data_IF_783448747132
#
_entry.id   IF_783448747132
#
_cell.length_a   1.000
_cell.length_b   1.000
_cell.length_c   1.000
_cell.angle_alpha   90.00
_cell.angle_beta   90.00
_cell.angle_gamma   90.00
#
_symmetry.space_group_name_H-M   'P 1'
#
loop_
_entity.id
_entity.type
_entity.pdbx_description
1 polymer ?
#
# COMPACT_ATOMS: atom_id res chain seq x y z
N UNK A 1 -20.17 6.96 -45.02
CA UNK A 1 -19.56 8.15 -45.16
C UNK A 1 -17.98 8.07 -45.37
N UNK A 2 -17.35 7.35 -46.82
CA UNK A 2 -16.10 7.33 -46.54
C UNK A 2 -15.51 8.03 -47.10
N UNK A 3 -14.23 8.81 -46.18
CA UNK A 3 -13.34 9.66 -46.67
C UNK A 3 -12.40 8.88 -47.08
N UNK A 4 -12.02 9.08 -48.90
CA UNK A 4 -10.88 8.66 -49.50
C UNK A 4 -10.02 9.64 -48.93
N UNK A 5 -8.88 9.41 -48.15
CA UNK A 5 -7.97 10.61 -48.14
C UNK A 5 -6.87 9.85 -49.43
N UNK A 6 -6.49 10.77 -50.03
CA UNK A 6 -5.17 10.56 -51.07
C UNK A 6 -4.53 9.87 -50.56
N UNK A 7 -4.15 8.52 -50.53
CA UNK A 7 -2.91 7.70 -50.59
C UNK A 7 -2.71 6.90 -51.73
N UNK A 8 -1.37 7.14 -52.14
CA UNK A 8 -0.61 6.56 -53.56
C UNK A 8 -0.70 5.11 -53.88
N UNK A 9 -1.66 4.92 -55.21
CA UNK A 9 -2.70 3.95 -55.41
C UNK A 9 -1.01 2.37 -55.34
N UNK A 10 -1.03 1.50 -54.46
CA UNK A 10 -0.31 0.60 -54.29
C UNK A 10 0.66 0.12 -52.88
N UNK A 11 0.49 1.66 -52.11
CA UNK A 11 0.73 1.52 -50.95
C UNK A 11 -0.14 0.97 -49.73
N UNK A 12 -0.21 -0.72 -49.27
CA UNK A 12 -0.98 -0.61 -47.91
C UNK A 12 0.37 0.03 -47.21
N UNK A 13 -0.57 1.15 -46.41
CA UNK A 13 -0.07 1.50 -45.10
C UNK A 13 -0.33 0.70 -43.66
N UNK A 14 0.40 -0.24 -43.93
CA UNK A 14 0.04 -1.31 -42.88
C UNK A 14 0.63 -0.26 -41.33
N UNK A 15 -0.82 0.14 -40.92
CA UNK A 15 -0.33 0.49 -39.41
C UNK A 15 -0.43 -0.48 -38.49
N UNK A 16 0.76 -0.87 -38.40
CA UNK A 16 1.25 -2.22 -37.18
C UNK A 16 0.85 -1.59 -36.16
N UNK A 17 -0.23 -1.58 -35.16
CA UNK A 17 -0.35 -0.97 -33.61
C UNK A 17 0.74 -1.93 -33.10
N UNK A 18 1.55 -1.07 -32.79
CA UNK A 18 2.81 -1.77 -31.69
C UNK A 18 2.18 -1.50 -30.13
N UNK A 19 2.03 -2.96 -30.07
CA UNK A 19 1.18 -3.05 -28.48
C UNK A 19 2.75 -3.61 -27.90
N UNK A 20 3.05 -2.99 -26.84
CA UNK A 20 3.74 -3.56 -26.36
C UNK A 20 3.19 -4.37 -24.22
N UNK A 21 3.46 -5.09 -23.85
CA UNK A 21 3.11 -5.81 -22.91
C UNK A 21 3.62 -4.56 -21.38
N UNK A 22 3.30 -4.51 -20.34
CA UNK A 22 3.13 -3.56 -19.19
C UNK A 22 5.03 -3.62 -18.48
N UNK A 23 5.38 -2.59 -18.28
CA UNK A 23 6.64 -3.03 -17.10
C UNK A 23 6.12 -1.79 -16.47
N UNK A 24 7.13 -2.28 -14.68
CA UNK A 24 6.53 -0.93 -13.64
C UNK A 24 8.15 -0.88 -13.23
N UNK A 25 8.18 -0.25 -12.31
CA UNK A 25 9.02 -0.28 -11.67
C UNK A 25 8.45 0.68 -9.78
N UNK A 26 9.16 -0.41 -8.47
CA UNK A 26 8.54 0.13 -7.51
C UNK A 26 9.68 1.44 -7.16
N UNK A 27 9.28 2.39 -6.23
CA UNK A 27 10.04 3.18 -5.58
C UNK A 27 9.98 3.70 -4.36
N UNK A 28 10.94 2.63 -3.63
CA UNK A 28 10.64 2.11 -2.07
C UNK A 28 11.99 1.64 -1.82
N UNK A 29 12.42 1.82 -0.64
CA UNK A 29 13.17 1.18 -0.15
C UNK A 29 12.79 -0.18 0.36
N UNK A 30 13.44 -1.23 0.30
CA UNK A 30 12.89 -2.59 0.57
C UNK A 30 14.00 -3.29 1.44
N UNK A 31 13.16 -3.70 2.73
CA UNK A 31 12.44 -3.97 3.08
C UNK A 31 11.84 -2.48 3.86
N UNK A 32 10.54 -1.85 3.78
CA UNK A 32 10.52 -1.16 4.64
C UNK A 32 9.86 -0.90 5.92
N UNK A 33 10.21 -0.52 6.93
CA UNK A 33 10.38 -0.65 8.27
C UNK A 33 10.18 0.81 8.38
N UNK A 34 9.25 0.81 9.36
CA UNK A 34 8.86 2.32 10.17
C UNK A 34 7.72 2.21 11.38
N UNK A 35 8.23 3.21 12.08
CA UNK A 35 7.75 3.24 13.11
C UNK A 35 6.42 3.47 13.41
N UNK A 36 5.12 3.05 14.39
CA UNK A 36 3.96 3.08 14.47
C UNK A 36 3.44 4.85 14.34
N UNK A 37 2.49 4.82 13.59
CA UNK A 37 1.56 6.51 13.88
C UNK A 37 2.92 7.44 12.42
N UNK A 38 3.74 7.03 11.82
CA UNK A 38 4.68 7.03 10.76
C UNK A 38 3.75 7.00 9.70
N UNK A 39 3.82 8.39 8.63
CA UNK A 39 3.23 8.47 7.24
C UNK A 39 4.30 7.41 6.16
N UNK A 40 3.72 6.71 5.37
CA UNK A 40 4.40 5.96 4.38
C UNK A 40 3.86 5.75 2.87
N UNK A 41 4.29 6.31 1.97
CA UNK A 41 4.42 6.73 1.10
C UNK A 41 5.05 5.56 -0.35
N UNK A 42 4.14 4.36 -1.36
CA UNK A 42 4.51 3.80 -1.97
C UNK A 42 4.09 4.57 -3.25
N UNK A 43 5.52 4.59 -4.10
CA UNK A 43 5.07 5.01 -5.54
C UNK A 43 5.87 3.69 -6.77
N UNK A 44 4.72 3.44 -7.36
CA UNK A 44 4.74 2.44 -8.49
C UNK A 44 4.86 3.41 -10.01
N UNK A 45 5.72 3.18 -10.80
CA UNK A 45 6.07 4.25 -11.86
C UNK A 45 5.74 2.83 -12.77
N UNK A 46 4.83 3.24 -14.55
CA UNK A 46 5.35 2.46 -15.70
C UNK A 46 6.78 2.71 -16.21
N UNK A 47 7.31 1.80 -16.56
CA UNK A 47 8.47 2.26 -17.30
C UNK A 47 8.17 1.43 -19.13
N UNK A 48 7.44 1.11 -19.08
CA UNK A 48 6.94 0.74 -20.49
C UNK A 48 5.33 0.17 -20.58
N UNK A 49 5.31 -0.18 -22.11
CA UNK A 49 3.77 -0.62 -21.96
C UNK A 49 2.85 0.15 -22.92
N UNK A 50 2.12 -0.29 -24.12
CA UNK A 50 1.94 0.31 -25.15
C UNK A 50 0.89 -0.53 -25.48
N UNK A 51 -1.31 -0.27 -25.66
CA UNK A 51 -1.28 1.40 -24.43
C UNK A 51 -0.57 1.82 -23.37
N UNK A 52 -0.45 2.46 -22.61
CA UNK A 52 -0.07 3.00 -21.43
C UNK A 52 -1.28 2.32 -19.99
N UNK A 53 -0.32 1.48 -19.42
CA UNK A 53 -0.83 0.27 -18.59
C UNK A 53 -1.64 1.32 -17.13
N UNK A 54 -2.80 0.92 -16.78
CA UNK A 54 -3.83 1.43 -15.28
C UNK A 54 -2.67 0.91 -14.46
N UNK A 55 -2.81 1.37 -13.74
CA UNK A 55 -1.81 1.22 -12.68
C UNK A 55 -3.04 0.91 -11.34
N UNK A 56 -2.60 -0.71 -10.47
CA UNK A 56 -3.37 -0.41 -9.30
C UNK A 56 -2.73 -1.23 -8.09
N UNK A 57 -3.40 -1.34 -6.78
CA UNK A 57 -2.56 -1.30 -5.80
C UNK A 57 -3.68 -2.41 -5.28
N UNK A 58 -2.60 -3.64 -4.23
CA UNK A 58 -3.44 -4.95 -3.45
C UNK A 58 -2.68 -5.13 -2.35
N UNK A 59 -3.18 -5.51 -1.66
CA UNK A 59 -2.83 -6.46 -0.02
C UNK A 59 -3.01 -7.90 -0.65
N UNK A 60 -1.67 -8.38 -0.79
CA UNK A 60 -1.62 -9.73 -0.41
C UNK A 60 -2.62 -10.63 0.19
N UNK A 61 -2.90 -10.01 1.31
CA UNK A 61 -4.18 -10.54 2.64
C UNK A 61 -5.05 -9.89 3.06
N UNK A 62 -6.20 -9.72 2.63
CA UNK A 62 -7.41 -9.20 3.10
C UNK A 62 -7.66 -8.11 1.75
N UNK A 63 -7.74 -6.91 2.43
CA UNK A 63 -8.61 -5.29 1.27
C UNK A 63 -7.59 -4.62 2.06
N UNK A 64 -7.59 -3.64 1.10
CA UNK A 64 -6.55 -2.40 1.35
C UNK A 64 -7.44 -1.65 2.70
N UNK A 65 -6.80 -1.40 3.41
CA UNK A 65 -6.98 -0.61 4.84
C UNK A 65 -8.31 0.96 3.87
N UNK A 66 -9.26 1.10 4.64
CA UNK A 66 -9.91 2.28 4.60
C UNK A 66 -9.21 3.44 4.26
N UNK A 67 -8.06 3.96 5.03
CA UNK A 67 -7.52 4.79 5.41
C UNK A 67 -6.34 5.28 4.31
N UNK A 68 -5.93 4.34 3.48
CA UNK A 68 -4.77 4.24 1.98
C UNK A 68 -5.71 5.59 1.16
N UNK A 69 -4.71 6.71 0.75
CA UNK A 69 -5.17 7.50 -0.07
C UNK A 69 -4.31 7.01 -1.45
N UNK A 70 -5.33 6.47 -2.86
CA UNK A 70 -4.77 6.03 -3.85
C UNK A 70 -4.48 7.77 -4.73
N UNK A 71 -3.35 8.12 -5.49
CA UNK A 71 -3.51 9.00 -6.56
C UNK A 71 -2.53 8.27 -7.89
N UNK A 72 -3.05 7.81 -8.48
CA UNK A 72 -2.79 7.02 -9.68
C UNK A 72 -1.71 5.73 -9.39
N UNK A 73 -0.44 5.90 -9.85
CA UNK A 73 0.51 4.69 -8.99
C UNK A 73 0.70 4.96 -7.72
N UNK A 74 0.40 6.15 -6.92
CA UNK A 74 1.03 6.08 -5.18
C UNK A 74 -0.13 5.80 -4.54
N UNK A 75 0.27 5.40 -3.64
CA UNK A 75 -0.36 4.65 -1.89
C UNK A 75 0.37 5.10 -1.20
N UNK A 76 -0.66 5.71 -0.41
CA UNK A 76 -0.36 6.54 0.66
C UNK A 76 -0.61 5.96 1.97
N UNK A 77 -0.38 5.87 3.21
CA UNK A 77 -1.27 5.31 4.47
C UNK A 77 -0.56 6.43 5.54
N UNK A 78 -1.18 7.29 6.18
CA UNK A 78 -1.04 8.54 6.91
C UNK A 78 -0.30 8.22 8.17
N UNK A 79 -1.08 7.43 8.56
CA UNK A 79 -0.67 6.70 10.03
C UNK A 79 -0.88 5.35 10.10
N UNK A 80 0.57 5.01 9.90
CA UNK A 80 0.72 3.34 10.14
C UNK A 80 0.48 2.64 11.73
N UNK A 81 -0.41 1.47 11.69
CA UNK A 81 -0.55 0.79 12.80
C UNK A 81 0.30 -0.62 12.11
N UNK A 82 0.25 -1.91 13.33
CA UNK A 82 0.77 -3.24 13.57
C UNK A 82 -0.37 -4.13 12.33
N UNK A 83 -1.48 -3.49 12.34
CA UNK A 83 -2.29 -4.32 11.10
C UNK A 83 -2.34 -3.81 10.10
N UNK A 84 -1.46 -2.87 9.84
CA UNK A 84 -1.09 -2.60 8.06
C UNK A 84 -0.24 -3.33 7.74
N UNK A 85 0.78 -4.14 8.43
CA UNK A 85 2.21 -4.14 8.22
C UNK A 85 1.71 -6.03 7.32
N UNK A 86 2.62 -5.78 6.23
CA UNK A 86 2.48 -6.84 5.21
C UNK A 86 2.74 -6.75 3.86
N UNK A 87 2.36 -7.42 3.07
CA UNK A 87 2.70 -7.61 1.29
C UNK A 87 1.77 -6.69 0.65
N UNK A 88 2.38 -5.65 -0.11
CA UNK A 88 2.03 -4.59 -0.67
C UNK A 88 1.96 -5.04 -2.35
N UNK A 89 1.49 -5.05 -3.49
CA UNK A 89 1.29 -5.06 -4.36
C UNK A 89 1.05 -4.02 -5.19
N UNK A 90 1.77 -3.63 -6.12
CA UNK A 90 1.18 -3.00 -7.60
C UNK A 90 1.11 -3.45 -8.49
N UNK A 91 0.00 -3.17 -9.40
CA UNK A 91 -0.16 -4.36 -10.58
C UNK A 91 0.02 -3.05 -12.04
N UNK A 92 -0.20 -3.50 -12.82
CA UNK A 92 -0.16 -2.95 -14.02
C UNK A 92 -1.26 -3.20 -15.31
N UNK A 93 -2.17 -3.43 -15.68
CA UNK A 93 -2.46 -3.93 -16.77
C UNK A 93 -3.00 -2.97 -18.14
N UNK A 94 -2.55 -3.44 -19.32
CA UNK A 94 -2.86 -2.94 -20.67
C UNK A 94 -3.39 -4.00 -21.49
N UNK A 95 -4.05 -4.54 -20.92
CA UNK A 95 -4.67 -5.68 -21.67
C UNK A 95 -3.81 -6.41 -23.36
N UNK A 96 -2.25 -6.37 -22.80
CA UNK A 96 -1.44 -6.76 -23.34
C UNK A 96 -0.78 -7.73 -22.90
N UNK A 97 -0.69 -9.25 -23.25
CA UNK A 97 -0.04 -10.00 -22.65
C UNK A 97 0.00 -10.47 -20.96
N UNK A 98 0.74 -10.25 -20.53
CA UNK A 98 0.70 -10.58 -19.16
C UNK A 98 0.55 -9.23 -18.33
N UNK A 99 0.05 -8.77 -17.25
CA UNK A 99 -0.17 -7.77 -16.27
C UNK A 99 1.48 -7.85 -15.23
N UNK A 100 2.25 -6.77 -15.38
CA UNK A 100 3.90 -6.58 -14.42
C UNK A 100 3.06 -6.34 -13.30
N UNK A 101 3.73 -7.29 -12.19
CA UNK A 101 3.64 -7.06 -10.55
C UNK A 101 4.88 -6.47 -10.35
N UNK A 102 4.47 -5.62 -9.23
CA UNK A 102 5.92 -5.65 -7.90
C UNK A 102 5.07 -5.59 -6.67
N UNK A 103 6.31 -6.19 -5.84
CA UNK A 103 6.04 -6.39 -4.16
C UNK A 103 6.63 -5.93 -3.53
N UNK A 104 6.38 -5.20 -2.35
CA UNK A 104 7.43 -4.92 -1.20
C UNK A 104 6.58 -5.10 0.03
N UNK A 105 7.65 -5.32 1.69
CA UNK A 105 7.12 -5.92 2.48
C UNK A 105 7.24 -4.70 3.44
N UNK A 106 5.65 -4.16 4.09
CA UNK A 106 5.92 -3.49 5.33
C UNK A 106 5.98 -3.91 6.47
N UNK A 107 7.19 -3.85 7.23
CA UNK A 107 7.59 -4.07 8.17
C UNK A 107 7.01 -2.76 9.88
N UNK A 108 6.25 -2.62 10.34
CA UNK A 108 6.25 -1.91 11.81
C UNK A 108 6.71 -2.30 12.40
N UNK A 109 7.75 -1.34 13.10
CA UNK A 109 8.74 -2.14 14.33
C UNK A 109 7.51 -2.29 15.54
N UNK A 110 7.55 -2.55 16.60
CA UNK A 110 6.85 -3.20 17.35
C UNK A 110 6.80 -2.48 18.30
N UNK A 111 5.55 -1.58 18.92
CA UNK A 111 5.59 -0.58 19.88
C UNK A 111 6.58 -1.73 21.33
N UNK A 112 7.56 -0.77 22.02
CA UNK A 112 7.73 -1.01 22.63
C UNK A 112 6.83 -1.73 23.68
N UNK A 113 7.15 -2.54 24.68
CA UNK A 113 6.14 -2.68 26.12
C UNK A 113 6.41 -1.31 26.44
N UNK A 114 6.95 -0.71 26.60
CA UNK A 114 7.70 0.33 27.83
C UNK A 114 6.57 1.59 27.19
N UNK A 115 6.50 1.75 25.92
CA UNK A 115 5.81 2.46 24.77
C UNK A 115 4.31 2.28 25.30
N UNK A 116 3.52 0.88 25.10
CA UNK A 116 2.23 0.54 25.51
C UNK A 116 1.79 0.76 26.84
N UNK A 117 2.74 0.44 27.87
CA UNK A 117 2.39 0.61 29.19
C UNK A 117 2.43 1.93 29.32
N UNK A 118 3.54 3.00 28.91
CA UNK A 118 2.75 4.47 29.03
C UNK A 118 1.75 5.00 28.74
N UNK A 119 1.25 4.38 27.44
CA UNK A 119 0.08 4.91 27.03
C UNK A 119 -1.42 4.58 27.80
N UNK A 120 -0.80 3.20 28.43
CA UNK A 120 -2.51 2.57 29.60
C UNK A 120 -2.14 3.47 30.51
N UNK A 121 -0.76 3.96 30.79
CA UNK A 121 -0.68 4.61 31.91
C UNK A 121 -1.68 5.82 31.65
N UNK A 122 -1.00 6.52 30.90
CA UNK A 122 -1.58 7.74 30.57
C UNK A 122 -2.87 8.26 30.15
N UNK A 123 -3.45 6.78 29.89
CA UNK A 123 -5.43 6.50 29.46
C UNK A 123 -5.51 6.37 30.80
N UNK A 124 -4.99 5.56 31.96
CA UNK A 124 -5.37 5.30 33.25
C UNK A 124 -5.14 7.18 34.42
N UNK A 125 -4.37 7.87 33.62
CA UNK A 125 -4.47 9.31 34.29
C UNK A 125 -5.63 10.47 33.87
N UNK A 126 -6.75 9.55 33.16
CA UNK A 126 -7.90 10.40 32.89
C UNK A 126 -8.92 9.81 34.55
N UNK A 127 -8.64 8.79 34.90
CA UNK A 127 -9.20 8.06 35.69
C UNK A 127 -9.01 8.17 36.71
N UNK A 128 -8.69 9.35 37.79
CA UNK A 128 -8.05 9.20 39.07
C UNK A 128 -9.32 9.02 40.26
N UNK A 129 -10.48 9.00 39.61
CA UNK A 129 -11.29 8.73 40.85
C UNK A 129 -11.71 7.27 40.62
N UNK A 130 -10.57 6.22 39.74
CA UNK A 130 -11.31 4.54 40.10
C UNK A 130 -9.69 4.06 40.54
N UNK A 131 -8.76 4.38 41.08
CA UNK A 131 -7.48 4.18 41.44
C UNK A 131 -7.71 2.57 42.56
N UNK A 132 -8.99 2.83 42.96
CA UNK A 132 -9.28 1.55 44.13
C UNK A 132 -9.55 0.56 43.45
N UNK A 133 -9.90 0.02 42.36
CA UNK A 133 -10.29 -1.04 41.83
C UNK A 133 -8.87 -2.06 40.88
N UNK A 134 -8.16 -1.71 40.66
CA UNK A 134 -7.20 -2.33 39.74
C UNK A 134 -6.48 -2.76 40.39
N UNK A 135 -6.04 -2.30 41.56
CA UNK A 135 -4.84 -2.46 42.83
C UNK A 135 -5.25 -3.92 43.04
N UNK A 136 -6.84 -3.67 43.86
CA UNK A 136 -7.32 -5.30 44.09
C UNK A 136 -7.28 -6.38 43.21
N UNK A 137 -7.38 -6.32 42.28
CA UNK A 137 -7.47 -7.21 41.44
C UNK A 137 -6.09 -7.64 40.73
N UNK A 138 -4.98 -6.96 41.29
CA UNK A 138 -3.19 -7.59 41.15
C UNK A 138 -2.82 -8.13 42.49
N UNK A 139 -3.89 -7.45 44.14
CA UNK A 139 -3.15 -8.02 44.84
C UNK A 139 -3.87 -9.83 45.02
N UNK A 140 -5.31 -9.67 44.22
CA UNK A 140 -6.06 -11.39 44.13
C UNK A 140 -5.48 -12.38 43.86
N UNK A 141 -4.45 -12.01 42.68
CA UNK A 141 -3.75 -12.95 41.44
C UNK A 141 -2.40 -13.30 42.30
N UNK A 142 -2.43 -12.89 43.06
CA UNK A 142 -0.97 -13.37 43.61
C UNK A 142 -0.67 -14.01 44.84
N UNK A 143 -1.69 -14.40 45.50
CA UNK A 143 -2.42 -15.43 46.60
C UNK A 143 -3.10 -16.60 45.81
N UNK A 144 -2.87 -17.02 45.11
CA UNK A 144 -3.54 -18.22 44.53
C UNK A 144 -2.35 -18.90 43.78
#
# INVERSE_FOLDING_TARGET
>A
MYLYYYGVPGLIYHCDLFTASPSIKLLVDDPIVVNPGEAITLVCVTTGGEPLPTLTWVRSVGTLPEKIILKGGTLTIPAINSDDAGTYSCIANNNVGNPAKKSTNIIVRGKSFLQVYLFIIRLSSCTTIGLDFAIKVFYSLTIM
#
